data_IF_038224944838
#
_entry.id   IF_038224944838
#
_cell.length_a   1.000
_cell.length_b   1.000
_cell.length_c   1.000
_cell.angle_alpha   90.00
_cell.angle_beta   90.00
_cell.angle_gamma   90.00
#
_symmetry.space_group_name_H-M   'P 1'
#
loop_
_entity.id
_entity.type
_entity.pdbx_description
1 polymer ?
#
# COMPACT_ATOMS: atom_id res chain seq x y z
N UNK A 1 -11.87 1.17 1.37
CA UNK A 1 -10.47 1.34 2.24
C UNK A 1 -9.29 1.39 1.47
N UNK A 2 -8.73 2.47 1.58
CA UNK A 2 -7.31 2.43 1.17
C UNK A 2 -6.48 1.56 1.77
N UNK A 3 -5.83 1.09 1.32
CA UNK A 3 -4.71 0.12 1.94
C UNK A 3 -3.51 0.16 1.10
N UNK A 4 -2.49 0.08 1.93
CA UNK A 4 -0.82 -0.21 1.62
C UNK A 4 -0.14 -1.23 1.48
N UNK A 5 0.10 -2.34 0.86
CA UNK A 5 0.61 -3.23 0.47
C UNK A 5 2.45 -2.89 1.02
N UNK A 6 2.93 -3.45 1.95
CA UNK A 6 4.69 -2.92 2.30
C UNK A 6 5.00 -4.08 2.28
N UNK A 7 6.12 -4.39 1.17
CA UNK A 7 6.72 -5.69 1.20
C UNK A 7 8.49 -5.91 1.23
N UNK A 8 9.41 -6.39 1.68
CA UNK A 8 10.82 -6.51 1.60
C UNK A 8 11.19 -6.55 -0.35
N UNK A 9 12.19 -5.93 0.12
CA UNK A 9 13.20 -5.95 -1.34
C UNK A 9 13.17 -7.03 -2.33
N UNK A 10 12.76 -7.70 -1.88
CA UNK A 10 12.91 -9.35 -2.83
C UNK A 10 11.55 -9.54 -3.44
N UNK A 11 10.66 -8.80 -3.37
CA UNK A 11 9.37 -8.99 -3.80
C UNK A 11 8.92 -7.77 -4.60
N UNK A 12 8.92 -8.16 -6.11
CA UNK A 12 8.85 -7.36 -7.30
C UNK A 12 6.97 -6.94 -7.31
N UNK A 13 7.09 -5.66 -8.10
CA UNK A 13 5.71 -5.21 -8.39
C UNK A 13 5.12 -6.44 -9.31
N UNK A 14 6.23 -7.45 -10.25
CA UNK A 14 5.44 -8.01 -10.98
C UNK A 14 5.00 -8.87 -10.22
N UNK A 15 5.30 -9.79 -9.26
CA UNK A 15 4.81 -10.84 -7.92
C UNK A 15 3.55 -10.10 -7.32
N UNK A 16 3.48 -8.84 -7.25
CA UNK A 16 2.16 -8.07 -6.76
C UNK A 16 1.21 -8.15 -7.19
N UNK A 17 1.64 -7.42 -8.79
CA UNK A 17 -0.07 -8.30 -9.67
C UNK A 17 0.14 -9.11 -10.73
N UNK A 18 1.18 -10.35 -10.29
CA UNK A 18 0.64 -11.92 -10.76
C UNK A 18 0.79 -12.27 -9.59
N UNK A 19 1.15 -13.58 -9.19
CA UNK A 19 1.11 -13.79 -8.00
C UNK A 19 0.12 -13.41 -6.70
N UNK A 20 0.61 -12.48 -6.46
CA UNK A 20 -0.26 -12.13 -5.45
C UNK A 20 -1.71 -11.59 -6.13
N UNK A 21 -2.11 -10.85 -6.89
CA UNK A 21 -3.19 -10.69 -7.62
C UNK A 21 -4.11 -12.45 -7.86
N UNK A 22 -3.30 -13.09 -8.19
CA UNK A 22 -3.66 -15.07 -8.59
C UNK A 22 -4.59 -15.03 -7.04
N UNK A 23 -3.91 -15.00 -6.35
CA UNK A 23 -3.87 -15.39 -4.70
C UNK A 23 -5.41 -14.61 -4.41
N UNK A 24 -5.28 -13.48 -4.31
CA UNK A 24 -6.13 -12.87 -4.21
C UNK A 24 -7.88 -12.82 -4.67
N UNK A 25 -7.76 -13.07 -5.96
CA UNK A 25 -9.14 -14.12 -6.90
C UNK A 25 -9.49 -15.18 -6.16
N UNK A 26 -8.71 -16.05 -5.67
CA UNK A 26 -8.57 -17.98 -4.86
C UNK A 26 -9.48 -17.50 -3.62
N UNK A 27 -9.60 -16.17 -2.71
CA UNK A 27 -10.61 -16.16 -2.01
C UNK A 27 -11.59 -15.87 -1.80
N UNK A 28 -13.08 -16.57 -1.49
CA UNK A 28 -14.34 -16.29 -1.30
C UNK A 28 -14.89 -15.05 -1.25
N UNK A 29 -14.86 -14.42 -0.37
CA UNK A 29 -14.77 -12.91 0.09
C UNK A 29 -14.48 -11.83 -0.94
N UNK A 30 -13.81 -12.21 -1.80
CA UNK A 30 -13.09 -11.40 -2.90
C UNK A 30 -14.16 -11.46 -3.93
N UNK A 31 -14.51 -10.19 -4.66
CA UNK A 31 -15.41 -10.18 -5.62
C UNK A 31 -14.38 -8.82 -6.69
N UNK A 32 -15.37 -8.83 -7.47
CA UNK A 32 -14.70 -7.64 -8.69
C UNK A 32 -13.05 -7.13 -8.64
N UNK A 33 -12.46 -7.93 -8.57
CA UNK A 33 -11.23 -8.03 -8.06
C UNK A 33 -10.39 -7.70 -9.78
N UNK A 34 -9.69 -5.91 -9.82
CA UNK A 34 -9.31 -5.79 -10.92
C UNK A 34 -8.12 -5.37 -10.61
N UNK A 35 -6.86 -4.73 -11.26
CA UNK A 35 -5.83 -4.22 -11.47
C UNK A 35 -5.48 -3.82 -12.60
N UNK A 36 -4.94 -2.09 -11.91
CA UNK A 36 -4.99 -1.24 -12.76
C UNK A 36 -3.41 -0.80 -13.10
N UNK A 37 -2.64 -1.19 -13.95
CA UNK A 37 -1.35 -1.29 -13.65
C UNK A 37 -0.43 0.15 -14.46
N UNK A 38 -1.06 0.60 -15.16
CA UNK A 38 -0.66 1.95 -16.56
C UNK A 38 -0.89 3.26 -15.13
N UNK A 39 -1.68 2.86 -14.15
CA UNK A 39 -1.70 4.18 -13.34
C UNK A 39 -0.76 5.11 -12.69
N UNK A 40 -1.46 6.30 -12.87
CA UNK A 40 -0.09 7.11 -11.93
C UNK A 40 0.50 6.27 -10.74
N UNK A 41 -0.13 5.81 -10.07
CA UNK A 41 -0.11 5.26 -9.00
C UNK A 41 -0.63 3.79 -9.27
N UNK A 42 -0.22 2.47 -9.31
CA UNK A 42 -0.56 1.06 -9.54
C UNK A 42 -1.36 0.87 -8.54
N UNK A 43 -2.47 -0.16 -8.50
CA UNK A 43 -3.51 -0.48 -7.29
C UNK A 43 -3.87 -1.39 -8.19
N UNK A 44 -4.30 -2.49 -7.29
CA UNK A 44 -5.52 -3.68 -7.09
C UNK A 44 -6.30 -3.33 -6.40
N UNK A 45 -7.68 -3.28 -7.44
CA UNK A 45 -8.77 -2.75 -7.06
C UNK A 45 -9.75 -4.05 -6.64
N UNK A 46 -10.17 -4.20 -5.18
CA UNK A 46 -11.31 -5.67 -5.23
C UNK A 46 -12.56 -5.19 -4.30
N UNK A 47 -13.22 -5.71 -4.01
CA UNK A 47 -14.43 -5.95 -3.17
C UNK A 47 -14.26 -7.13 -2.30
N UNK A 48 -13.71 -6.71 -0.49
CA UNK A 48 -13.60 -7.67 0.48
C UNK A 48 -15.04 -7.74 1.00
N UNK A 49 -15.68 -8.77 0.95
CA UNK A 49 -16.97 -8.91 2.41
C UNK A 49 -17.59 -7.80 2.16
N UNK A 50 -17.83 -7.66 0.42
CA UNK A 50 -18.69 -6.05 -0.09
C UNK A 50 -18.35 -4.74 0.49
N UNK A 51 -17.26 -4.83 0.91
CA UNK A 51 -16.12 -3.51 0.98
C UNK A 51 -15.30 -3.14 -0.07
N UNK A 52 -15.28 -2.01 -0.57
CA UNK A 52 -14.50 -1.71 -1.78
C UNK A 52 -13.04 -1.58 -1.44
N UNK A 53 -12.29 -1.81 -1.78
CA UNK A 53 -10.86 -1.73 -1.17
C UNK A 53 -9.75 -1.19 -2.76
N UNK A 54 -8.96 -0.47 -2.38
CA UNK A 54 -7.57 0.30 -3.49
C UNK A 54 -6.45 -0.09 -2.11
N UNK A 55 -6.02 -1.32 -2.88
CA UNK A 55 -4.89 -1.73 -2.57
C UNK A 55 -3.40 -1.30 -3.11
N UNK A 56 -2.81 -0.31 -2.88
CA UNK A 56 -1.23 -0.29 -3.05
C UNK A 56 -0.34 -0.76 -2.81
N UNK A 57 1.22 -0.83 -3.65
CA UNK A 57 2.22 -1.66 -3.15
C UNK A 57 3.56 -0.60 -3.47
N UNK A 58 4.16 -1.21 -2.56
CA UNK A 58 5.84 -0.54 -2.16
C UNK A 58 6.24 -1.87 -1.81
N UNK A 59 7.35 -1.56 -2.56
CA UNK A 59 8.97 -2.53 -2.07
C UNK A 59 9.94 -1.97 -1.51
N UNK A 60 9.94 -2.05 -0.29
CA UNK A 60 11.54 -1.23 0.47
C UNK A 60 12.74 -2.01 0.63
N UNK A 61 13.43 -1.09 0.66
CA UNK A 61 15.26 -1.44 0.35
C UNK A 61 15.57 -2.07 2.10
N UNK A 62 14.30 -2.84 2.14
CA UNK A 62 14.43 -3.67 3.76
C UNK A 62 14.50 -5.25 3.35
N UNK A 63 15.21 -5.95 3.97
CA UNK A 63 15.49 -7.85 4.16
C UNK A 63 14.33 -8.27 4.73
N UNK A 64 13.44 -7.58 5.63
CA UNK A 64 12.35 -7.81 6.49
C UNK A 64 11.66 -7.22 6.71
N UNK A 65 10.00 -6.79 6.30
CA UNK A 65 9.61 -5.99 7.44
C UNK A 65 9.02 -6.13 8.58
N UNK A 66 9.86 -5.24 9.88
CA UNK A 66 9.78 -5.48 10.96
C UNK A 66 7.99 -5.18 11.70
N UNK A 67 7.41 -6.00 12.30
CA UNK A 67 6.34 -5.63 12.89
C UNK A 67 6.07 -4.31 13.80
N UNK A 68 6.81 -3.90 14.23
CA UNK A 68 6.78 -2.77 14.73
C UNK A 68 7.10 -0.98 13.63
N UNK A 69 7.14 -1.90 12.13
CA UNK A 69 7.24 -1.03 11.34
C UNK A 69 6.39 0.48 10.82
N UNK A 70 7.27 2.00 10.74
CA UNK A 70 6.75 2.54 10.52
C UNK A 70 7.02 3.87 9.28
N UNK A 71 6.00 3.85 8.10
CA UNK A 71 6.83 4.94 7.47
C UNK A 71 7.09 6.36 7.62
N UNK A 72 7.01 6.56 8.97
CA UNK A 72 7.44 7.79 9.52
C UNK A 72 8.56 8.27 8.48
N UNK A 73 10.08 7.40 8.75
CA UNK A 73 11.36 7.99 8.50
C UNK A 73 11.39 8.24 7.03
N UNK A 74 12.04 9.45 6.71
CA UNK A 74 12.67 9.65 5.53
C UNK A 74 13.40 9.00 4.50
N UNK A 75 14.27 8.09 5.32
CA UNK A 75 15.39 7.43 4.79
C UNK A 75 14.67 6.39 4.07
N UNK A 76 14.03 5.78 4.45
CA UNK A 76 12.93 5.03 3.91
C UNK A 76 12.41 5.33 2.19
N UNK A 77 12.89 6.16 1.94
CA UNK A 77 12.16 6.75 0.49
C UNK A 77 13.21 6.56 -0.65
N UNK A 78 14.94 6.76 0.09
CA UNK A 78 16.01 6.58 -0.26
C UNK A 78 15.34 5.13 -1.04
N UNK A 79 16.72 5.38 -2.72
CA UNK A 79 16.47 4.47 -3.60
C UNK A 79 15.31 3.81 -4.09
N UNK A 80 14.05 4.11 -3.87
CA UNK A 80 13.25 3.76 -4.12
C UNK A 80 12.49 4.31 -5.56
N UNK A 81 11.85 3.45 -6.52
CA UNK A 81 11.27 3.48 -7.67
C UNK A 81 10.24 4.71 -7.50
N UNK A 82 10.19 5.73 -8.28
CA UNK A 82 9.21 6.54 -8.34
C UNK A 82 7.74 6.10 -7.85
N UNK A 83 7.43 4.96 -8.73
CA UNK A 83 5.81 4.30 -8.23
C UNK A 83 6.20 3.76 -6.75
N UNK A 84 7.04 3.54 -6.13
CA UNK A 84 6.94 3.41 -4.84
C UNK A 84 6.87 4.39 -3.85
N UNK A 85 7.61 5.41 -4.31
CA UNK A 85 7.39 6.82 -4.20
C UNK A 85 5.81 6.91 -3.53
N UNK A 86 5.46 7.26 -4.76
CA UNK A 86 4.17 7.77 -4.92
C UNK A 86 2.94 6.45 -3.90
N UNK A 87 3.14 5.30 -4.04
CA UNK A 87 1.78 4.71 -3.25
C UNK A 87 2.45 4.93 -1.98
N UNK A 88 3.44 5.30 -1.22
CA UNK A 88 3.73 5.72 -0.07
C UNK A 88 3.10 7.11 0.47
N UNK A 89 3.27 8.14 0.04
CA UNK A 89 3.04 9.67 0.43
C UNK A 89 1.39 9.42 0.89
N UNK A 90 0.68 8.12 0.31
CA UNK A 90 -0.66 8.58 0.71
C UNK A 90 -0.96 8.26 2.12
N UNK A 91 -0.53 6.99 2.71
CA UNK A 91 -0.06 6.65 4.14
C UNK A 91 0.72 7.78 4.84
N UNK A 92 1.60 8.09 4.40
CA UNK A 92 2.34 9.35 5.01
C UNK A 92 2.06 10.44 5.41
N UNK A 93 1.06 11.14 4.25
CA UNK A 93 0.24 12.98 4.40
C UNK A 93 -0.66 12.05 5.27
N UNK A 94 -1.43 11.26 5.30
CA UNK A 94 -2.85 10.94 6.03
C UNK A 94 -1.62 10.44 7.95
N UNK A 95 -0.77 10.20 8.03
CA UNK A 95 0.22 10.23 9.16
C UNK A 95 0.23 11.51 9.92
N UNK A 96 1.29 12.11 9.01
CA UNK A 96 1.39 13.48 9.11
C UNK A 96 0.35 14.02 9.36
N UNK A 97 -0.71 14.51 8.62
CA UNK A 97 -1.83 15.30 9.11
C UNK A 97 -2.40 15.13 10.67
N UNK A 98 -2.70 13.65 10.79
CA UNK A 98 -2.71 13.62 12.23
C UNK A 98 -1.60 14.05 13.13
N UNK A 99 -0.69 13.66 13.06
CA UNK A 99 0.67 14.17 13.78
C UNK A 99 0.25 15.55 14.15
N UNK A 100 0.16 16.27 13.23
CA UNK A 100 0.24 17.78 13.26
C UNK A 100 -0.98 18.42 14.22
N UNK A 101 -2.32 17.86 14.06
CA UNK A 101 -3.42 18.02 14.63
C UNK A 101 -3.62 18.30 16.11
N UNK A 102 -3.81 19.73 16.65
CA UNK A 102 -3.74 19.80 18.16
C UNK A 102 -4.99 18.67 19.09
N UNK A 103 -5.70 18.82 17.93
CA UNK A 103 -6.69 17.86 18.54
C UNK A 103 -7.44 16.74 17.62
N UNK A 104 -7.25 15.63 17.86
CA UNK A 104 -7.74 14.27 17.11
C UNK A 104 -9.20 14.14 16.88
N UNK A 105 -9.52 14.24 18.06
CA UNK A 105 -10.99 14.21 18.19
C UNK A 105 -11.49 15.23 17.52
N UNK A 106 -11.03 15.99 17.49
CA UNK A 106 -11.79 17.41 17.60
C UNK A 106 -11.81 17.53 15.26
N UNK A 107 -10.66 16.91 15.36
CA UNK A 107 -10.52 17.22 13.77
C UNK A 107 -11.36 15.88 13.01
N UNK A 108 -11.59 15.06 13.43
CA UNK A 108 -11.92 13.56 12.71
C UNK A 108 -13.79 13.84 12.96
#
# INVERSE_FOLDING_TARGET
>A
IDALCVAPLYVERTDYFTTFFELLKQQAEVTECRAVEEAFVPVIKMKFDDIEIDLLFASLSLKEIPDDFSLSDNNLLRNLDPRSVRSLNGCRVTDEILQLVPNVENFR
#
